data_IF_017372853449
#
_entry.id   IF_017372853449
#
_cell.length_a   1.000
_cell.length_b   1.000
_cell.length_c   1.000
_cell.angle_alpha   90.00
_cell.angle_beta   90.00
_cell.angle_gamma   90.00
#
_symmetry.space_group_name_H-M   'P 1'
#
loop_
_entity.id
_entity.type
_entity.pdbx_description
1 polymer ?
#
# COMPACT_ATOMS: atom_id res chain seq x y z
N UNK A 1 25.60 -20.89 31.61
CA UNK A 1 25.91 -19.94 32.91
C UNK A 1 25.23 -18.75 32.28
N UNK A 2 26.14 -18.23 31.54
CA UNK A 2 25.95 -16.50 30.63
C UNK A 2 24.61 -16.64 30.37
N UNK A 3 23.53 -17.36 29.76
CA UNK A 3 22.33 -17.33 29.06
C UNK A 3 21.00 -17.52 30.10
N UNK A 4 21.20 -17.85 31.31
CA UNK A 4 20.47 -18.20 32.83
C UNK A 4 20.80 -16.63 33.14
N UNK A 5 22.35 -16.19 33.19
CA UNK A 5 22.00 -14.62 34.18
C UNK A 5 21.68 -13.16 33.29
N UNK A 6 21.74 -13.90 31.73
CA UNK A 6 21.02 -12.83 30.88
C UNK A 6 19.27 -12.89 31.03
N UNK A 7 18.74 -14.22 31.29
CA UNK A 7 17.58 -14.13 31.30
C UNK A 7 16.96 -13.46 32.65
N UNK A 8 17.98 -13.38 33.75
CA UNK A 8 17.60 -12.92 34.94
C UNK A 8 17.84 -11.22 35.04
N UNK A 9 18.74 -11.14 34.46
CA UNK A 9 18.88 -9.41 34.74
C UNK A 9 18.49 -8.48 33.38
N UNK A 10 17.63 -9.23 32.46
CA UNK A 10 16.92 -8.28 31.38
C UNK A 10 15.83 -7.45 32.31
N UNK A 11 14.85 -8.22 33.00
CA UNK A 11 13.92 -7.92 33.48
C UNK A 11 14.44 -6.63 34.33
N UNK A 12 15.50 -6.83 35.07
CA UNK A 12 15.77 -5.92 36.24
C UNK A 12 16.45 -5.10 35.67
N UNK A 13 17.02 -4.84 34.03
CA UNK A 13 17.32 -3.48 33.53
C UNK A 13 16.37 -2.64 33.18
N UNK A 14 14.91 -3.98 32.35
CA UNK A 14 14.04 -2.75 32.09
C UNK A 14 13.23 -2.34 32.73
N UNK A 15 12.92 -2.73 34.41
CA UNK A 15 12.66 -1.89 35.23
C UNK A 15 13.17 -1.15 36.04
N UNK A 16 14.69 -0.74 35.97
CA UNK A 16 15.58 -0.21 36.30
C UNK A 16 14.91 1.60 35.27
N UNK A 17 15.33 1.22 34.04
CA UNK A 17 14.91 2.29 32.79
C UNK A 17 13.94 2.83 33.19
N UNK A 18 12.89 1.79 33.12
CA UNK A 18 11.53 2.47 33.59
C UNK A 18 11.35 3.30 34.61
N UNK A 19 11.60 3.00 35.61
CA UNK A 19 11.66 4.11 36.69
C UNK A 19 12.73 5.12 36.87
N UNK A 20 13.46 5.26 35.75
CA UNK A 20 14.30 6.63 35.95
C UNK A 20 13.88 7.07 35.18
N UNK A 21 12.72 6.27 33.67
CA UNK A 21 12.11 7.39 33.50
C UNK A 21 10.97 7.73 33.77
N UNK A 22 10.29 7.40 34.52
CA UNK A 22 9.33 7.65 35.76
C UNK A 22 9.73 8.58 36.67
N UNK A 23 10.58 8.37 37.29
CA UNK A 23 11.13 9.60 38.50
C UNK A 23 12.20 10.60 38.02
N UNK A 24 12.42 10.60 36.39
CA UNK A 24 13.66 11.59 36.46
C UNK A 24 13.27 12.40 34.96
N UNK A 25 12.70 11.52 33.83
CA UNK A 25 12.76 12.18 32.91
C UNK A 25 11.00 12.63 32.46
N UNK A 26 10.11 11.78 33.05
CA UNK A 26 8.87 12.33 32.73
C UNK A 26 8.50 13.64 33.89
N UNK A 27 8.68 13.54 35.20
CA UNK A 27 8.79 14.60 36.05
C UNK A 27 9.77 16.20 35.34
N UNK A 28 10.56 16.14 34.62
CA UNK A 28 11.10 16.90 33.34
C UNK A 28 10.21 17.26 32.24
N UNK A 29 10.13 16.26 31.56
CA UNK A 29 8.90 16.77 30.51
C UNK A 29 7.39 17.34 31.32
N UNK A 30 6.59 16.74 32.14
CA UNK A 30 6.02 17.95 32.88
C UNK A 30 6.17 19.48 33.43
N UNK A 31 7.42 19.69 33.49
CA UNK A 31 7.76 20.79 33.99
C UNK A 31 7.96 21.70 32.87
N UNK A 32 8.57 20.77 31.78
CA UNK A 32 8.82 21.88 30.31
C UNK A 32 7.77 21.99 29.64
N UNK A 33 6.67 21.19 29.81
CA UNK A 33 5.20 21.53 29.08
C UNK A 33 4.33 22.42 28.92
N UNK A 34 4.01 23.80 29.98
CA UNK A 34 3.98 24.87 29.95
C UNK A 34 4.45 25.70 28.80
N UNK A 35 6.25 25.86 28.70
CA UNK A 35 6.95 25.98 27.96
C UNK A 35 6.86 25.76 26.47
N UNK A 36 7.31 24.53 26.43
CA UNK A 36 7.05 23.48 25.07
C UNK A 36 7.17 22.33 25.42
N UNK A 37 6.06 21.51 24.52
CA UNK A 37 5.50 20.03 24.80
C UNK A 37 6.46 19.32 24.13
N UNK A 38 7.04 18.25 24.47
CA UNK A 38 7.46 17.45 23.46
C UNK A 38 6.45 15.96 23.27
N UNK A 39 6.34 15.87 21.79
CA UNK A 39 5.37 14.96 21.67
C UNK A 39 6.51 13.98 20.80
N UNK A 40 6.31 12.75 21.14
CA UNK A 40 7.47 11.64 20.79
C UNK A 40 6.58 10.80 20.17
N UNK A 41 6.91 10.01 19.11
CA UNK A 41 6.11 9.26 17.82
C UNK A 41 7.34 8.09 17.75
N UNK A 42 6.85 7.19 17.62
CA UNK A 42 7.29 5.85 17.15
C UNK A 42 7.28 5.37 15.94
N UNK A 43 8.40 5.95 14.78
CA UNK A 43 8.22 5.73 13.44
C UNK A 43 8.36 4.34 13.09
N UNK A 44 7.14 4.05 11.99
CA UNK A 44 7.20 2.23 11.58
C UNK A 44 8.25 2.46 10.61
N UNK A 45 9.34 1.76 10.76
CA UNK A 45 10.27 2.20 10.00
C UNK A 45 10.91 1.05 9.23
N UNK A 46 10.48 -0.58 9.53
CA UNK A 46 10.50 -2.14 9.01
C UNK A 46 10.15 -2.35 8.16
N UNK A 47 9.23 -1.87 7.24
CA UNK A 47 8.16 -2.50 6.11
C UNK A 47 7.84 -1.00 5.44
N UNK A 48 8.15 -1.31 4.40
CA UNK A 48 8.01 0.16 3.27
C UNK A 48 6.79 0.46 3.00
N UNK A 49 5.35 -0.17 3.06
CA UNK A 49 4.17 -0.01 3.02
C UNK A 49 3.69 1.12 4.06
N UNK A 50 4.02 0.69 5.74
CA UNK A 50 4.20 1.39 6.71
C UNK A 50 4.83 2.65 6.89
N UNK A 51 6.26 2.68 6.81
CA UNK A 51 6.66 3.80 6.33
C UNK A 51 6.56 4.96 5.37
N UNK A 52 5.83 4.47 4.03
CA UNK A 52 5.45 5.34 3.47
C UNK A 52 3.91 5.99 3.52
N UNK A 53 2.89 5.16 4.04
CA UNK A 53 1.87 5.20 4.40
C UNK A 53 1.93 6.13 5.61
N UNK A 54 2.20 5.50 6.54
CA UNK A 54 2.06 6.58 8.29
C UNK A 54 2.73 7.47 8.07
N UNK A 55 3.71 7.66 7.61
CA UNK A 55 4.48 9.13 7.55
C UNK A 55 3.80 9.94 6.49
N UNK A 56 3.38 9.25 5.60
CA UNK A 56 2.70 10.67 4.32
C UNK A 56 1.10 10.85 5.29
N UNK A 57 0.61 9.59 5.53
CA UNK A 57 -0.30 10.34 6.55
C UNK A 57 -0.45 11.49 7.72
N UNK A 58 0.85 11.06 8.25
CA UNK A 58 0.98 12.21 9.38
C UNK A 58 1.74 13.84 8.70
N UNK A 59 2.23 14.38 7.48
CA UNK A 59 2.12 15.24 6.17
C UNK A 59 1.46 15.35 6.08
N UNK A 60 0.01 15.06 5.72
CA UNK A 60 -1.11 15.03 5.12
C UNK A 60 -2.07 16.10 5.94
N UNK A 61 -1.96 15.25 7.46
CA UNK A 61 -2.88 15.56 8.55
C UNK A 61 -2.30 17.09 9.02
N UNK A 62 -0.96 17.10 9.20
CA UNK A 62 -0.47 18.94 9.20
C UNK A 62 -0.95 19.63 8.15
N UNK A 63 -1.24 19.74 6.87
CA UNK A 63 -1.82 20.54 5.96
C UNK A 63 -3.00 20.77 6.50
N UNK A 64 -3.84 19.54 6.68
CA UNK A 64 -5.41 20.04 7.49
C UNK A 64 -5.54 20.86 8.53
N UNK A 65 -4.60 20.67 9.68
CA UNK A 65 -4.61 20.90 11.56
C UNK A 65 -3.21 21.13 11.70
N UNK A 66 -3.41 22.39 12.09
CA UNK A 66 -2.49 23.70 12.69
C UNK A 66 -1.36 22.63 13.93
N UNK A 67 -0.18 22.21 13.98
CA UNK A 67 0.51 21.75 14.89
C UNK A 67 0.29 22.90 15.51
N UNK A 68 -0.25 23.00 17.09
CA UNK A 68 0.27 23.85 18.38
C UNK A 68 1.22 25.07 18.38
N UNK A 69 1.75 25.68 18.67
CA UNK A 69 2.89 26.65 17.95
C UNK A 69 4.35 26.44 19.44
N UNK A 70 3.64 25.82 20.65
CA UNK A 70 4.20 25.36 21.77
C UNK A 70 4.79 23.65 21.45
N UNK A 71 4.45 23.22 20.89
CA UNK A 71 4.32 21.58 20.36
C UNK A 71 5.50 21.37 19.50
N UNK A 72 6.67 20.38 19.80
CA UNK A 72 7.51 19.67 19.15
C UNK A 72 7.22 18.58 18.93
N UNK A 73 7.36 18.03 17.91
CA UNK A 73 7.08 16.39 17.32
C UNK A 73 8.41 16.08 16.97
N UNK A 74 8.78 14.83 17.76
CA UNK A 74 10.38 14.44 17.02
C UNK A 74 9.58 12.63 17.51
N UNK A 75 10.27 12.13 16.32
CA UNK A 75 9.90 11.08 15.94
C UNK A 75 11.74 10.24 16.05
N UNK A 76 11.10 8.83 16.66
CA UNK A 76 12.47 7.80 17.15
C UNK A 76 11.97 6.85 16.21
N UNK A 77 13.27 6.20 15.33
CA UNK A 77 13.21 5.47 13.99
C UNK A 77 14.46 4.40 14.71
N UNK A 78 14.13 3.13 14.14
CA UNK A 78 15.29 2.11 14.04
C UNK A 78 15.94 1.97 12.54
N UNK A 79 16.77 1.37 12.44
CA UNK A 79 17.10 1.39 10.53
C UNK A 79 16.06 1.47 9.79
N UNK A 80 16.13 2.29 8.76
CA UNK A 80 14.92 2.02 7.82
C UNK A 80 14.96 1.01 6.88
N UNK A 81 14.15 0.68 6.62
CA UNK A 81 13.96 -0.42 5.64
C UNK A 81 14.12 0.48 4.13
N UNK A 82 13.64 1.37 3.65
CA UNK A 82 14.20 2.14 2.13
C UNK A 82 15.23 3.08 2.59
N UNK A 83 16.39 3.37 2.63
CA UNK A 83 17.27 4.51 2.75
C UNK A 83 16.63 5.98 2.18
N UNK A 84 16.33 5.87 0.77
CA UNK A 84 16.01 7.22 0.00
C UNK A 84 14.38 7.67 0.62
N UNK A 85 13.33 7.23 0.95
CA UNK A 85 12.48 7.26 1.45
C UNK A 85 12.65 7.88 2.97
N UNK A 86 13.32 7.53 3.84
CA UNK A 86 13.85 7.99 4.76
C UNK A 86 14.60 9.61 4.94
N UNK A 87 15.15 9.57 4.38
CA UNK A 87 16.08 10.83 3.72
C UNK A 87 14.67 11.66 3.59
N UNK A 88 13.88 10.98 2.47
CA UNK A 88 12.89 12.11 2.02
C UNK A 88 11.98 12.85 3.69
N UNK A 89 11.76 12.01 4.22
CA UNK A 89 11.19 11.81 5.22
C UNK A 89 11.78 13.05 6.43
N UNK A 90 13.06 12.84 6.63
CA UNK A 90 13.85 13.50 7.52
C UNK A 90 13.79 15.28 7.01
N UNK A 91 13.35 15.58 5.74
CA UNK A 91 13.46 16.89 5.10
C UNK A 91 12.34 17.61 5.47
N UNK A 92 11.18 17.05 6.84
CA UNK A 92 9.71 17.06 6.68
C UNK A 92 9.74 17.01 8.38
N UNK A 93 10.60 15.78 9.04
CA UNK A 93 10.32 15.25 10.25
C UNK A 93 11.40 15.53 10.62
N UNK A 94 11.44 15.60 12.51
CA UNK A 94 12.72 15.46 12.90
C UNK A 94 12.58 14.15 13.66
N UNK A 95 13.60 13.42 12.63
CA UNK A 95 13.59 11.72 12.99
C UNK A 95 15.16 11.19 13.39
N UNK A 96 14.76 10.83 14.67
CA UNK A 96 16.17 10.45 15.28
C UNK A 96 16.62 9.04 14.88
N UNK A 97 17.51 8.25 13.92
CA UNK A 97 17.34 7.13 13.81
C UNK A 97 18.29 6.69 14.73
N UNK A 98 18.18 5.60 15.44
CA UNK A 98 18.89 5.17 16.56
C UNK A 98 18.65 3.57 17.10
N UNK A 99 18.92 2.29 16.41
CA UNK A 99 19.00 1.21 16.95
C UNK A 99 19.00 0.94 18.98
N UNK A 100 19.83 1.91 19.77
CA UNK A 100 19.37 2.11 20.42
C UNK A 100 18.53 2.99 21.57
N UNK A 101 18.13 4.05 20.83
CA UNK A 101 16.59 4.87 21.48
C UNK A 101 15.37 3.77 21.15
N UNK A 102 15.76 3.22 19.97
CA UNK A 102 14.04 2.42 19.87
C UNK A 102 14.17 1.46 20.85
N UNK A 103 15.00 0.78 20.96
CA UNK A 103 15.20 -0.37 22.07
C UNK A 103 14.80 0.68 23.29
N UNK A 104 15.67 1.43 23.84
CA UNK A 104 14.79 1.95 25.13
C UNK A 104 13.36 2.72 25.12
N UNK A 105 12.88 3.07 23.63
CA UNK A 105 11.42 3.66 23.24
C UNK A 105 10.39 2.39 23.67
N UNK A 106 10.83 1.02 23.35
CA UNK A 106 9.85 -0.26 23.61
C UNK A 106 10.05 -0.63 25.31
N UNK A 107 11.04 -0.36 25.79
CA UNK A 107 11.01 -0.29 27.40
C UNK A 107 9.99 0.53 27.64
N UNK A 108 9.96 1.67 27.58
CA UNK A 108 9.25 2.45 28.34
C UNK A 108 7.73 2.80 27.55
N UNK A 109 7.37 2.73 26.48
CA UNK A 109 6.42 2.45 25.70
C UNK A 109 4.89 2.56 26.41
N UNK A 110 5.01 1.73 27.11
CA UNK A 110 3.83 1.42 27.93
C UNK A 110 2.95 2.68 28.98
N UNK A 111 4.28 2.97 29.57
CA UNK A 111 4.27 4.21 30.76
C UNK A 111 4.01 5.31 29.63
N UNK A 112 5.02 6.17 28.32
CA UNK A 112 4.59 6.93 27.56
C UNK A 112 3.40 6.94 27.13
N UNK A 113 2.92 6.33 26.37
CA UNK A 113 1.07 5.92 25.72
C UNK A 113 0.37 6.77 26.81
N UNK A 114 0.55 6.52 28.14
CA UNK A 114 -0.54 6.99 29.21
C UNK A 114 0.21 8.58 29.44
N UNK A 115 0.58 9.24 29.01
CA UNK A 115 0.86 10.48 29.04
C UNK A 115 0.99 11.92 27.97
N UNK A 116 0.66 12.72 27.69
CA UNK A 116 0.12 13.77 27.37
C UNK A 116 1.70 13.82 26.05
N UNK A 117 2.85 12.99 26.31
CA UNK A 117 4.33 13.27 25.64
C UNK A 117 4.08 12.45 24.54
N UNK A 118 2.78 11.25 24.36
CA UNK A 118 2.98 10.27 23.17
C UNK A 118 1.53 10.80 22.72
N UNK A 119 1.81 10.36 20.94
CA UNK A 119 0.64 10.42 19.94
C UNK A 119 1.36 9.08 19.46
N UNK A 120 0.26 8.19 19.62
CA UNK A 120 0.34 6.73 18.45
C UNK A 120 0.23 7.18 17.09
N UNK A 121 1.50 6.62 15.96
CA UNK A 121 0.90 6.78 14.70
C UNK A 121 -0.34 6.11 14.50
N UNK A 122 -1.44 6.87 14.35
CA UNK A 122 -2.57 6.53 14.14
C UNK A 122 -2.72 6.31 12.71
N UNK A 123 -1.85 5.23 11.99
CA UNK A 123 -2.73 5.23 10.85
C UNK A 123 -3.65 3.92 10.80
N UNK A 124 -4.71 4.20 10.57
CA UNK A 124 -5.60 2.75 10.30
C UNK A 124 -5.71 3.26 8.43
N UNK A 125 -5.35 2.45 7.92
CA UNK A 125 -5.60 2.26 6.56
C UNK A 125 -6.79 3.22 5.81
N UNK A 126 -7.83 2.71 6.76
CA UNK A 126 -9.37 3.69 6.39
C UNK A 126 -9.35 5.25 6.50
N UNK A 127 -8.99 5.64 7.55
CA UNK A 127 -9.18 6.84 7.89
C UNK A 127 -8.05 7.96 7.39
N UNK A 128 -7.67 7.41 5.98
CA UNK A 128 -6.88 8.65 5.33
C UNK A 128 -7.60 8.86 3.86
N UNK A 129 -8.39 8.67 3.76
CA UNK A 129 -9.53 8.74 2.32
C UNK A 129 -9.72 10.31 2.31
N UNK A 130 -10.08 11.33 3.18
CA UNK A 130 -10.58 12.69 3.27
C UNK A 130 -9.07 13.41 3.15
N UNK A 131 -8.23 12.98 3.94
CA UNK A 131 -6.69 13.84 3.68
C UNK A 131 -5.56 13.61 2.30
N UNK A 132 -6.18 12.36 1.96
CA UNK A 132 -5.54 12.50 0.46
C UNK A 132 -6.80 12.90 -0.44
N UNK A 133 -7.58 13.23 -0.47
CA UNK A 133 -8.43 13.99 -1.40
C UNK A 133 -8.57 15.92 -1.40
N UNK A 134 -7.95 15.88 -0.17
CA UNK A 134 -7.93 17.59 0.53
C UNK A 134 -6.90 18.30 0.33
N UNK A 135 -5.55 17.20 0.60
CA UNK A 135 -4.26 18.01 0.56
C UNK A 135 -3.37 17.56 -0.41
N UNK A 136 -2.12 17.88 -0.56
CA UNK A 136 -1.07 17.64 -1.68
C UNK A 136 0.03 16.62 -1.26
N UNK A 137 0.93 15.96 -1.89
CA UNK A 137 1.68 15.42 -1.66
C UNK A 137 2.95 16.16 -1.27
N UNK A 138 3.66 16.05 -0.18
CA UNK A 138 5.19 16.56 0.27
C UNK A 138 6.29 16.21 -0.37
N UNK A 139 6.36 14.88 -0.49
CA UNK A 139 7.99 14.24 -0.85
C UNK A 139 8.16 15.11 -1.75
N UNK A 140 9.36 15.62 -2.64
CA UNK A 140 9.63 15.82 -3.50
C UNK A 140 10.97 15.82 -4.05
N UNK A 141 11.93 14.94 -4.92
CA UNK A 141 12.97 14.73 -5.53
C UNK A 141 13.96 16.00 -5.68
N UNK A 142 15.14 16.25 -5.10
CA UNK A 142 15.73 16.95 -5.37
C UNK A 142 16.29 16.80 -6.94
N UNK A 143 16.98 18.10 -7.27
CA UNK A 143 17.31 17.97 -8.87
C UNK A 143 18.52 16.61 -9.08
N UNK A 144 19.49 16.32 -7.67
CA UNK A 144 20.52 15.37 -8.15
C UNK A 144 19.67 14.36 -8.02
N UNK A 145 19.20 14.47 -7.57
CA UNK A 145 18.04 12.78 -7.28
C UNK A 145 17.30 12.80 -8.67
N UNK A 146 16.37 13.77 -8.98
CA UNK A 146 15.97 13.71 -10.40
C UNK A 146 17.17 12.97 -11.91
N UNK A 147 18.11 13.59 -11.17
CA UNK A 147 19.47 13.55 -12.36
C UNK A 147 19.62 11.86 -12.16
N UNK A 148 20.02 11.69 -11.21
CA UNK A 148 20.22 10.46 -10.63
C UNK A 148 19.34 9.03 -11.12
N UNK A 149 18.07 9.33 -11.08
CA UNK A 149 16.76 8.33 -11.36
C UNK A 149 16.43 8.47 -12.37
N UNK A 150 16.99 9.67 -13.39
CA UNK A 150 16.97 9.58 -15.24
C UNK A 150 18.44 8.79 -15.49
N UNK A 151 19.30 8.74 -14.98
CA UNK A 151 20.27 8.02 -15.20
C UNK A 151 20.14 6.98 -15.38
N UNK A 152 19.51 6.19 -14.51
CA UNK A 152 19.25 5.17 -13.79
C UNK A 152 18.43 4.06 -14.77
N UNK A 153 17.20 4.99 -14.94
CA UNK A 153 16.19 4.76 -16.41
C UNK A 153 16.71 4.54 -17.47
N UNK A 154 17.69 5.57 -18.05
CA UNK A 154 18.56 5.20 -19.25
C UNK A 154 19.84 4.28 -19.39
N UNK A 155 20.20 3.75 -18.28
CA UNK A 155 20.88 2.66 -18.12
C UNK A 155 20.16 1.43 -18.24
N UNK A 156 18.47 1.98 -18.30
CA UNK A 156 17.85 0.53 -18.91
C UNK A 156 16.67 0.70 -19.95
N UNK A 157 17.30 1.31 -20.77
CA UNK A 157 16.80 2.10 -21.94
C UNK A 157 15.74 2.66 -22.08
N UNK A 158 15.50 3.35 -20.72
CA UNK A 158 14.36 4.23 -20.98
C UNK A 158 14.84 5.80 -20.82
N UNK A 159 14.46 6.66 -21.85
CA UNK A 159 15.11 7.93 -22.43
C UNK A 159 14.21 8.96 -21.85
N UNK A 160 14.47 10.03 -21.52
CA UNK A 160 13.69 11.25 -21.15
C UNK A 160 11.91 11.60 -21.24
N UNK A 161 12.16 11.01 -22.43
CA UNK A 161 10.80 10.96 -24.23
C UNK A 161 9.42 10.06 -23.46
N UNK A 162 10.41 8.53 -22.81
CA UNK A 162 9.66 7.36 -22.30
C UNK A 162 8.98 7.64 -21.58
N UNK A 163 7.87 6.79 -21.55
CA UNK A 163 6.91 6.11 -20.17
C UNK A 163 6.51 5.24 -20.26
N UNK A 164 6.88 4.88 -18.63
CA UNK A 164 6.82 3.13 -17.83
C UNK A 164 5.85 2.98 -17.07
N UNK A 165 5.68 1.96 -16.94
CA UNK A 165 4.51 1.24 -15.86
C UNK A 165 5.01 0.58 -14.67
N UNK A 166 4.84 0.87 -13.46
CA UNK A 166 5.58 0.04 -12.19
C UNK A 166 4.47 -1.39 -12.46
N UNK A 167 4.81 -2.57 -12.07
CA UNK A 167 4.01 -3.77 -12.04
C UNK A 167 4.62 -4.31 -10.97
N UNK A 168 3.94 -4.75 -10.13
CA UNK A 168 4.15 -5.87 -8.65
C UNK A 168 3.01 -6.70 -8.83
N UNK A 169 3.24 -8.29 -8.43
CA UNK A 169 2.71 -9.06 -7.87
C UNK A 169 3.51 -9.36 -6.51
N UNK A 170 2.93 -9.40 -5.23
CA UNK A 170 3.41 -9.98 -4.06
C UNK A 170 3.85 -11.86 -4.37
N UNK A 171 5.36 -11.86 -3.98
CA UNK A 171 5.37 -12.90 -3.63
C UNK A 171 6.38 -13.27 -1.90
N UNK A 172 5.56 -14.49 -1.55
CA UNK A 172 5.88 -15.04 -0.26
C UNK A 172 7.23 -15.36 0.31
N UNK A 173 8.78 -15.00 -1.07
CA UNK A 173 9.45 -15.10 -0.42
C UNK A 173 10.54 -14.14 0.04
N UNK A 174 9.95 -13.06 -0.11
CA UNK A 174 10.20 -11.75 0.56
C UNK A 174 10.05 -11.72 2.07
N UNK A 175 8.97 -12.30 2.76
CA UNK A 175 8.85 -12.35 4.42
C UNK A 175 9.83 -13.74 4.79
N UNK A 176 10.33 -14.80 4.35
CA UNK A 176 10.48 -15.72 4.32
C UNK A 176 12.29 -15.49 4.56
N UNK A 177 12.54 -14.77 3.63
CA UNK A 177 14.24 -14.29 3.53
C UNK A 177 14.34 -12.79 4.44
N UNK A 178 13.68 -12.21 4.70
CA UNK A 178 13.98 -10.20 5.14
C UNK A 178 13.15 -10.91 6.77
N UNK A 179 12.57 -11.52 7.05
CA UNK A 179 12.76 -12.03 8.94
C UNK A 179 12.03 -14.06 8.85
N UNK A 180 13.47 -14.86 8.58
CA UNK A 180 13.07 -16.34 8.95
C UNK A 180 12.76 -17.09 9.74
N UNK A 181 13.09 -15.81 10.84
CA UNK A 181 12.74 -16.58 12.27
C UNK A 181 10.68 -16.37 12.61
N UNK A 182 10.30 -15.87 11.74
CA UNK A 182 8.68 -15.72 12.35
C UNK A 182 8.05 -16.79 10.78
N UNK A 183 6.68 -17.53 11.55
CA UNK A 183 5.88 -17.90 10.68
C UNK A 183 5.17 -16.64 9.64
N UNK A 184 5.27 -16.79 8.23
CA UNK A 184 4.78 -15.88 7.50
C UNK A 184 3.51 -16.12 6.44
N UNK A 185 3.42 -17.64 6.90
CA UNK A 185 2.11 -18.34 5.97
C UNK A 185 0.82 -17.76 6.49
N UNK A 186 0.54 -16.92 7.48
CA UNK A 186 -0.49 -16.28 7.60
C UNK A 186 -0.66 -14.97 6.81
N UNK A 187 0.22 -14.60 5.94
CA UNK A 187 -0.29 -13.56 5.03
C UNK A 187 -0.21 -13.92 3.25
N UNK A 188 -0.11 -15.35 2.93
CA UNK A 188 0.25 -16.02 1.97
C UNK A 188 -1.31 -15.97 0.75
N UNK A 189 -2.21 -15.95 1.68
CA UNK A 189 -3.61 -15.60 0.30
C UNK A 189 -3.55 -14.28 -0.06
N UNK A 190 -3.08 -13.55 -0.44
CA UNK A 190 -2.46 -12.58 -0.66
C UNK A 190 -1.39 -12.54 -2.11
N UNK A 191 -0.64 -13.24 -2.07
CA UNK A 191 0.33 -13.46 -2.99
C UNK A 191 -0.34 -14.11 -4.09
N UNK A 192 0.24 -13.64 -5.67
CA UNK A 192 0.24 -13.71 -6.71
C UNK A 192 0.88 -13.87 -7.80
N UNK A 193 0.20 -15.08 -9.00
CA UNK A 193 1.44 -15.12 -9.84
C UNK A 193 1.42 -13.85 -10.98
N UNK A 194 3.05 -13.54 -11.08
CA UNK A 194 3.45 -12.60 -11.88
C UNK A 194 3.22 -12.79 -13.49
N UNK A 195 2.84 -14.08 -13.57
CA UNK A 195 2.41 -14.49 -14.85
C UNK A 195 1.01 -14.19 -15.32
N UNK A 196 0.03 -14.10 -14.08
CA UNK A 196 -1.10 -13.63 -14.59
C UNK A 196 -1.17 -12.14 -15.11
N UNK A 197 0.08 -11.39 -15.15
CA UNK A 197 0.31 -10.04 -15.47
C UNK A 197 0.79 -9.71 -16.55
N UNK A 198 1.40 -10.97 -17.24
CA UNK A 198 2.08 -10.54 -18.61
C UNK A 198 1.09 -10.36 -19.81
N UNK A 199 0.22 -10.85 -19.94
CA UNK A 199 -0.59 -10.14 -21.01
C UNK A 199 -1.01 -8.05 -20.69
N UNK A 200 -1.13 -8.01 -19.44
CA UNK A 200 -1.23 -6.62 -19.66
C UNK A 200 0.35 -5.93 -19.56
N UNK A 201 1.40 -6.39 -19.27
CA UNK A 201 2.48 -6.07 -19.50
C UNK A 201 3.07 -5.65 -21.06
N UNK A 202 2.26 -6.71 -21.91
CA UNK A 202 2.26 -6.99 -23.40
C UNK A 202 1.48 -5.55 -23.68
N UNK A 203 0.27 -5.55 -23.23
CA UNK A 203 -0.54 -4.30 -23.54
C UNK A 203 0.18 -2.76 -23.35
N UNK A 204 0.50 -2.76 -22.20
CA UNK A 204 1.40 -1.51 -21.99
C UNK A 204 2.55 -1.46 -23.01
N UNK A 205 3.67 -2.44 -23.34
CA UNK A 205 4.57 -2.40 -24.26
C UNK A 205 4.23 -2.22 -26.10
N UNK A 206 3.40 -2.98 -26.31
CA UNK A 206 2.21 -2.40 -27.65
C UNK A 206 2.01 -0.90 -27.32
N UNK A 207 1.33 -0.39 -26.84
CA UNK A 207 1.20 1.46 -26.73
C UNK A 207 2.63 1.92 -26.53
N UNK A 208 3.67 1.32 -26.71
CA UNK A 208 5.11 2.14 -26.97
C UNK A 208 5.37 2.49 -25.32
N UNK A 209 4.96 2.09 -24.17
CA UNK A 209 5.26 2.53 -22.83
C UNK A 209 6.39 0.71 -22.28
N UNK A 210 7.21 1.37 -21.32
CA UNK A 210 8.06 0.39 -20.63
C UNK A 210 7.44 -0.16 -19.03
N UNK A 211 8.26 -1.21 -18.92
CA UNK A 211 7.34 -2.18 -17.82
C UNK A 211 8.48 -2.38 -16.80
N UNK A 212 8.51 -1.83 -15.77
CA UNK A 212 9.31 -2.29 -14.83
C UNK A 212 8.55 -3.43 -13.81
N UNK A 213 8.97 -4.28 -13.93
CA UNK A 213 8.95 -5.75 -12.90
C UNK A 213 9.43 -5.18 -11.36
N UNK A 214 8.79 -4.52 -10.23
CA UNK A 214 8.99 -4.18 -9.16
C UNK A 214 8.85 -5.20 -8.13
N UNK A 215 9.92 -5.49 -7.32
CA UNK A 215 10.22 -6.32 -5.97
C UNK A 215 11.66 -5.90 -5.12
N UNK A 216 11.29 -6.33 -4.13
CA UNK A 216 12.49 -6.38 -3.63
C UNK A 216 13.22 -7.92 -3.41
N UNK A 217 12.20 -9.01 -3.39
CA UNK A 217 12.82 -10.62 -3.31
C UNK A 217 11.75 -11.09 -4.09
N UNK A 218 12.45 -12.06 -5.79
CA UNK A 218 11.51 -13.11 -6.18
C UNK A 218 11.57 -14.00 -6.10
N UNK A 219 10.79 -14.72 -6.51
CA UNK A 219 11.14 -16.54 -6.21
C UNK A 219 11.28 -16.67 -7.60
N UNK A 220 10.67 -16.47 -8.51
CA UNK A 220 11.35 -16.30 -10.38
C UNK A 220 11.38 -15.18 -10.93
N UNK A 221 12.80 -15.05 -11.75
CA UNK A 221 13.01 -14.47 -13.05
C UNK A 221 12.10 -14.20 -13.75
N UNK A 222 11.54 -12.96 -13.89
CA UNK A 222 10.78 -13.07 -15.41
C UNK A 222 11.55 -13.09 -16.30
N UNK A 223 11.23 -14.32 -16.91
CA UNK A 223 11.84 -14.34 -18.22
C UNK A 223 11.33 -13.46 -19.22
N UNK A 224 12.08 -12.76 -19.99
CA UNK A 224 12.16 -11.57 -20.84
C UNK A 224 11.77 -12.54 -22.23
N UNK A 225 10.57 -12.52 -22.40
CA UNK A 225 9.65 -13.17 -23.30
C UNK A 225 9.67 -12.71 -24.76
N UNK A 226 11.21 -12.27 -25.16
CA UNK A 226 11.66 -11.49 -26.41
C UNK A 226 11.11 -9.89 -26.42
N UNK A 227 10.41 -9.70 -25.40
CA UNK A 227 9.92 -8.18 -25.37
C UNK A 227 11.22 -7.19 -24.60
N UNK A 228 11.92 -6.46 -25.13
CA UNK A 228 12.86 -5.98 -24.13
C UNK A 228 12.59 -4.85 -23.27
N UNK A 229 11.09 -4.15 -23.63
CA UNK A 229 10.73 -3.06 -23.17
C UNK A 229 10.20 -3.85 -21.85
N UNK A 230 9.89 -5.01 -21.45
CA UNK A 230 9.69 -5.38 -20.06
C UNK A 230 11.18 -5.78 -19.60
N UNK A 231 11.29 -5.14 -18.31
CA UNK A 231 12.41 -4.85 -17.59
C UNK A 231 12.18 -5.80 -15.91
N UNK A 232 12.50 -6.52 -15.93
CA UNK A 232 13.15 -7.39 -14.63
C UNK A 232 14.02 -6.39 -13.71
N UNK A 233 13.36 -5.38 -13.55
CA UNK A 233 14.25 -4.74 -12.43
C UNK A 233 14.32 -4.65 -11.34
N UNK A 234 13.63 -5.94 -10.30
CA UNK A 234 13.54 -6.36 -9.24
C UNK A 234 14.45 -7.30 -9.10
N UNK A 235 15.22 -8.33 -10.16
CA UNK A 235 16.23 -8.89 -10.17
C UNK A 235 17.57 -8.15 -10.43
N UNK A 236 17.47 -7.45 -11.83
CA UNK A 236 18.89 -6.65 -11.88
C UNK A 236 19.16 -5.33 -11.56
N UNK A 237 18.29 -4.70 -10.99
CA UNK A 237 18.51 -3.20 -11.53
C UNK A 237 18.07 -2.65 -9.68
N UNK A 238 17.73 -3.41 -9.18
CA UNK A 238 17.41 -3.06 -7.53
C UNK A 238 18.16 -2.49 -6.78
N UNK A 239 17.45 -1.14 -6.35
CA UNK A 239 18.27 -0.04 -5.29
C UNK A 239 17.04 0.36 -4.27
N UNK A 240 17.48 0.51 -3.55
CA UNK A 240 16.46 1.70 -2.28
C UNK A 240 16.19 2.84 -2.38
N UNK A 241 17.06 3.45 -3.39
CA UNK A 241 16.70 4.72 -4.30
C UNK A 241 15.76 4.79 -5.85
N UNK A 242 15.95 3.78 -6.51
CA UNK A 242 15.22 3.38 -7.59
C UNK A 242 13.82 2.67 -7.40
N UNK A 243 13.97 2.39 -5.72
CA UNK A 243 12.22 1.43 -5.14
C UNK A 243 11.34 2.95 -5.16
N UNK A 244 11.76 3.55 -4.49
CA UNK A 244 11.10 4.90 -4.69
C UNK A 244 11.03 5.69 -6.14
N UNK A 245 11.83 6.03 -6.87
CA UNK A 245 12.18 6.68 -7.87
C UNK A 245 11.13 6.51 -8.97
N UNK A 246 11.41 5.21 -9.26
CA UNK A 246 10.89 4.49 -10.44
C UNK A 246 9.54 4.37 -10.01
N UNK A 247 8.83 4.15 -9.11
CA UNK A 247 7.51 3.84 -8.79
C UNK A 247 6.68 5.76 -8.35
N UNK A 248 7.65 6.02 -8.19
CA UNK A 248 6.82 7.95 -8.03
C UNK A 248 6.91 8.36 -9.25
N UNK A 249 7.43 8.10 -10.24
CA UNK A 249 7.67 8.65 -12.10
C UNK A 249 6.86 7.76 -12.94
N UNK A 250 6.44 6.70 -11.88
CA UNK A 250 5.93 6.28 -13.30
C UNK A 250 4.32 6.53 -13.93
N UNK A 251 3.63 6.00 -14.82
CA UNK A 251 2.52 6.78 -15.58
C UNK A 251 1.60 6.20 -14.68
N UNK A 252 1.34 5.23 -13.89
CA UNK A 252 0.60 4.54 -13.22
C UNK A 252 1.21 3.08 -12.25
N UNK A 253 0.76 2.76 -11.42
CA UNK A 253 1.06 1.61 -10.69
C UNK A 253 0.25 0.23 -10.81
N UNK A 254 0.78 -0.71 -11.45
CA UNK A 254 0.12 -1.73 -11.31
C UNK A 254 0.41 -3.13 -10.67
N UNK A 255 -0.27 -3.72 -9.57
CA UNK A 255 -0.34 -4.83 -8.98
C UNK A 255 -1.38 -5.08 -7.76
N UNK A 256 -1.08 -6.21 -7.12
CA UNK A 256 -1.65 -6.19 -5.77
C UNK A 256 -1.08 -5.57 -4.44
N UNK A 257 -1.96 -5.87 -3.12
CA UNK A 257 -1.86 -6.10 -2.01
C UNK A 257 -0.46 -5.97 -1.28
N UNK A 258 0.42 -5.22 -1.83
CA UNK A 258 2.06 -5.23 -1.09
C UNK A 258 1.95 -3.56 -0.14
N UNK A 259 3.66 -3.50 0.30
CA UNK A 259 4.04 -2.53 0.71
C UNK A 259 4.19 -1.43 -0.35
N UNK A 260 4.42 -1.46 -1.63
CA UNK A 260 5.48 -1.01 -2.42
C UNK A 260 4.27 0.21 -3.03
N UNK A 261 2.80 -0.47 -2.91
CA UNK A 261 1.89 0.34 -3.61
C UNK A 261 1.37 1.51 -2.65
N UNK A 262 2.08 1.70 -1.90
CA UNK A 262 1.91 2.76 -0.97
C UNK A 262 2.84 3.47 -1.09
N UNK A 263 4.08 3.51 -1.62
CA UNK A 263 4.87 4.01 -2.18
C UNK A 263 3.87 5.38 -3.57
N UNK A 264 3.59 4.39 -4.35
CA UNK A 264 3.03 5.46 -5.79
C UNK A 264 2.12 6.45 -5.08
N UNK A 265 1.21 5.86 -3.96
CA UNK A 265 0.32 6.37 -3.00
C UNK A 265 0.79 8.34 -2.60
N UNK A 266 1.48 7.77 -1.82
CA UNK A 266 2.65 8.74 -1.12
C UNK A 266 3.04 10.25 -2.25
N UNK A 267 3.34 9.37 -3.88
CA UNK A 267 3.73 10.24 -5.02
C UNK A 267 2.70 10.82 -5.57
N UNK A 268 1.25 10.74 -4.94
CA UNK A 268 -0.02 11.15 -6.08
C UNK A 268 -0.18 10.52 -7.23
N UNK A 269 0.82 9.07 -7.51
CA UNK A 269 0.36 7.78 -8.67
C UNK A 269 -0.80 7.25 -9.09
N UNK A 270 -1.30 7.27 -9.63
CA UNK A 270 -2.50 6.37 -10.09
C UNK A 270 -2.41 5.24 -9.72
N UNK A 271 -3.45 4.26 -8.92
CA UNK A 271 -2.95 2.98 -9.39
C UNK A 271 -4.01 2.18 -9.88
N UNK A 272 -3.53 0.71 -10.60
CA UNK A 272 -4.70 -0.11 -10.89
C UNK A 272 -4.39 -1.25 -9.97
N UNK A 273 -5.08 -1.62 -8.55
CA UNK A 273 -5.11 -2.49 -8.09
C UNK A 273 -5.65 -4.38 -8.65
N UNK A 274 -4.96 -4.73 -9.02
CA UNK A 274 -5.32 -6.29 -9.38
C UNK A 274 -5.06 -7.25 -7.72
N UNK A 275 -5.95 -8.12 -7.78
CA UNK A 275 -5.86 -8.75 -6.73
C UNK A 275 -5.93 -8.70 -5.31
N UNK A 276 -6.85 -7.75 -5.23
CA UNK A 276 -6.97 -6.99 -3.72
C UNK A 276 -6.99 -7.74 -2.90
N UNK A 277 -6.45 -8.19 -1.93
CA UNK A 277 -6.62 -8.39 -0.55
C UNK A 277 -6.38 -7.81 0.70
N UNK A 278 -6.94 -8.15 1.78
CA UNK A 278 -8.31 -8.70 2.04
C UNK A 278 -9.36 -7.85 1.28
N UNK A 279 -11.02 -8.22 1.43
CA UNK A 279 -11.81 -7.42 0.87
C UNK A 279 -12.07 -5.86 1.26
N UNK A 280 -11.38 -6.26 3.15
CA UNK A 280 -11.76 -4.95 3.57
C UNK A 280 -10.49 -3.81 3.17
N UNK A 281 -9.39 -4.03 2.64
CA UNK A 281 -8.78 -3.11 2.32
C UNK A 281 -9.40 -2.11 0.97
N UNK A 282 -8.93 -0.85 0.96
CA UNK A 282 -9.29 0.04 0.40
C UNK A 282 -8.65 0.72 -0.79
N UNK A 283 -8.74 1.09 -2.32
CA UNK A 283 -8.16 1.93 -3.42
C UNK A 283 -8.59 3.23 -2.74
N UNK A 284 -7.39 4.21 -2.26
CA UNK A 284 -7.43 5.17 -1.20
C UNK A 284 -8.11 6.46 -2.47
N UNK A 285 -7.89 6.69 -3.72
CA UNK A 285 -7.86 7.72 -4.57
C UNK A 285 -9.21 7.57 -5.12
N UNK A 286 -9.69 8.42 -5.51
CA UNK A 286 -10.96 8.39 -7.22
C UNK A 286 -10.32 8.16 -8.47
N UNK A 287 -9.00 8.30 -8.62
CA UNK A 287 -7.79 8.50 -9.53
C UNK A 287 -7.72 6.67 -9.90
N UNK A 288 -7.81 5.85 -9.06
CA UNK A 288 -7.19 4.53 -9.11
C UNK A 288 -8.79 3.48 -9.64
N UNK A 289 -7.99 2.52 -9.43
CA UNK A 289 -9.39 1.24 -10.19
C UNK A 289 -8.81 0.67 -9.36
N UNK A 290 -9.55 -0.92 -9.08
CA UNK A 290 -9.35 -2.19 -8.52
C UNK A 290 -9.93 -3.56 -9.04
N UNK A 291 -9.76 -4.23 -8.47
CA UNK A 291 -10.69 -5.28 -8.57
C UNK A 291 -9.63 -6.72 -7.36
N UNK A 292 -10.93 -7.32 -6.69
CA UNK A 292 -10.65 -7.71 -5.25
C UNK A 292 -10.43 -9.10 -5.88
N UNK A 293 -9.21 -10.04 -5.52
CA UNK A 293 -9.59 -11.53 -5.47
C UNK A 293 -11.19 -12.11 -4.76
N UNK A 294 -11.21 -13.07 -5.95
CA UNK A 294 -12.92 -13.44 -5.32
C UNK A 294 -12.30 -14.72 -4.40
N UNK A 295 -13.91 -14.83 -3.50
CA UNK A 295 -13.95 -16.23 -2.38
C UNK A 295 -14.41 -17.33 -3.26
N UNK A 296 -13.94 -18.38 -2.91
CA UNK A 296 -14.20 -19.75 -2.93
C UNK A 296 -14.12 -20.62 -1.84
N UNK A 297 -15.78 -21.50 -1.49
CA UNK A 297 -15.81 -22.57 -0.37
C UNK A 297 -14.92 -23.69 -1.02
N UNK A 298 -13.95 -23.65 -0.16
CA UNK A 298 -13.17 -25.03 0.33
C UNK A 298 -13.78 -26.23 0.02
N UNK A 299 -14.95 -26.72 0.30
CA UNK A 299 -15.48 -27.76 0.47
C UNK A 299 -16.64 -28.17 -1.13
N UNK A 300 -17.77 -26.99 -1.37
CA UNK A 300 -17.70 -27.18 -2.30
C UNK A 300 -17.27 -26.76 -3.89
N UNK A 301 -16.15 -26.39 -3.52
CA UNK A 301 -15.32 -25.47 -4.95
C UNK A 301 -16.44 -24.14 -5.68
N UNK A 302 -17.31 -23.91 -4.70
CA UNK A 302 -18.37 -22.78 -5.77
C UNK A 302 -17.78 -21.35 -5.04
N UNK A 303 -17.92 -20.56 -6.08
CA UNK A 303 -17.54 -18.91 -6.08
C UNK A 303 -18.36 -18.60 -4.50
N UNK A 304 -18.37 -18.00 -3.96
CA UNK A 304 -18.65 -17.20 -2.73
C UNK A 304 -19.57 -15.69 -3.33
N UNK A 305 -20.94 -15.60 -2.96
CA UNK A 305 -21.48 -14.09 -3.59
C UNK A 305 -20.85 -13.22 -2.95
N UNK A 306 -20.87 -12.12 -3.29
CA UNK A 306 -20.26 -11.00 -1.97
C UNK A 306 -21.09 -10.25 -1.53
N UNK A 307 -22.57 -10.20 -1.31
CA UNK A 307 -23.18 -10.17 -0.53
C UNK A 307 -23.21 -10.75 0.85
N UNK A 308 -23.00 -12.37 0.32
CA UNK A 308 -22.55 -13.53 1.53
C UNK A 308 -21.43 -13.09 2.11
N UNK A 309 -20.21 -12.99 1.61
CA UNK A 309 -18.99 -11.85 2.05
C UNK A 309 -19.35 -10.81 3.05
N UNK A 310 -20.09 -9.76 2.99
CA UNK A 310 -20.19 -8.79 3.14
C UNK A 310 -20.82 -8.75 4.50
N UNK A 311 -21.69 -10.25 4.51
CA UNK A 311 -22.93 -10.15 5.85
C UNK A 311 -21.66 -11.34 6.63
N UNK A 312 -20.82 -11.61 6.20
CA UNK A 312 -20.16 -12.43 6.99
C UNK A 312 -18.98 -11.31 8.11
N UNK A 313 -19.14 -9.80 7.10
CA UNK A 313 -17.92 -9.34 7.76
C UNK A 313 -16.37 -8.83 7.52
N UNK A 314 -16.60 -9.66 5.69
CA UNK A 314 -15.13 -9.98 5.16
C UNK A 314 -15.26 -8.21 4.81
N UNK A 315 -15.63 -6.94 4.54
CA UNK A 315 -15.83 -5.97 4.42
C UNK A 315 -15.24 -4.90 5.59
N UNK A 316 -15.10 -5.56 6.52
CA UNK A 316 -15.20 -4.68 7.92
C UNK A 316 -13.33 -4.24 7.81
N UNK A 317 -13.06 -3.15 7.71
CA UNK A 317 -11.96 -2.75 8.10
C UNK A 317 -11.64 -3.06 9.45
N UNK A 318 -12.40 -2.77 10.60
CA UNK A 318 -11.64 -2.63 12.26
C UNK A 318 -11.61 -4.44 12.28
N UNK A 319 -11.90 -5.38 11.73
CA UNK A 319 -11.53 -6.97 11.99
C UNK A 319 -10.06 -7.10 11.61
N UNK A 320 -9.28 -7.53 12.79
CA UNK A 320 -7.88 -7.71 12.67
C UNK A 320 -7.64 -8.66 11.62
N UNK A 321 -8.64 -10.24 12.81
CA UNK A 321 -8.60 -11.35 11.79
C UNK A 321 -8.47 -11.38 10.09
N UNK A 322 -9.07 -10.57 9.23
CA UNK A 322 -8.98 -10.64 8.21
C UNK A 322 -7.52 -10.47 7.36
N UNK A 323 -6.67 -9.95 8.54
CA UNK A 323 -5.50 -10.24 8.03
C UNK A 323 -4.43 -11.25 8.41
N UNK A 324 -5.21 -12.27 8.20
CA UNK A 324 -4.62 -13.91 8.84
C UNK A 324 -5.36 -15.06 7.78
N UNK A 325 -4.08 -15.85 7.40
CA UNK A 325 -4.95 -16.78 6.76
C UNK A 325 -5.61 -18.14 7.43
N UNK A 326 -5.51 -18.23 8.95
CA UNK A 326 -5.91 -19.22 9.87
C UNK A 326 -7.67 -18.54 9.95
N UNK A 327 -7.70 -17.65 9.57
CA UNK A 327 -9.35 -16.82 9.67
C UNK A 327 -9.89 -17.60 8.55
N UNK A 328 -9.33 -17.42 7.17
CA UNK A 328 -10.16 -18.26 5.98
C UNK A 328 -10.35 -19.53 5.74
N UNK A 329 -8.89 -19.92 6.32
CA UNK A 329 -9.44 -21.37 6.54
C UNK A 329 -10.50 -22.04 7.80
N UNK A 330 -10.78 -21.49 8.86
CA UNK A 330 -11.36 -21.87 9.95
C UNK A 330 -12.97 -21.58 9.65
N UNK A 331 -13.19 -20.52 7.96
CA UNK A 331 -14.63 -20.36 7.86
C UNK A 331 -14.80 -21.07 6.16
N UNK A 332 -14.12 -22.13 5.68
CA UNK A 332 -13.20 -22.57 4.67
C UNK A 332 -13.89 -22.13 3.61
N UNK A 333 -13.07 -21.08 3.46
CA UNK A 333 -12.99 -20.03 2.13
C UNK A 333 -11.47 -19.71 1.81
N UNK A 334 -11.13 -19.85 0.49
CA UNK A 334 -9.81 -19.48 -0.19
C UNK A 334 -9.97 -18.34 -1.37
N UNK A 335 -9.10 -17.61 -1.32
CA UNK A 335 -9.03 -16.42 -2.62
C UNK A 335 -8.67 -17.23 -3.80
N UNK A 336 -9.52 -17.00 -4.69
CA UNK A 336 -9.36 -16.91 -6.02
C UNK A 336 -8.81 -15.33 -7.08
N UNK A 337 -7.18 -15.74 -7.40
CA UNK A 337 -6.32 -14.87 -8.00
C UNK A 337 -7.33 -14.40 -9.12
N UNK A 338 -7.20 -13.67 -9.57
CA UNK A 338 -7.64 -12.38 -11.07
C UNK A 338 -7.10 -13.27 -12.05
N UNK A 339 -7.96 -13.40 -13.02
CA UNK A 339 -7.52 -14.04 -14.34
C UNK A 339 -6.32 -13.27 -15.18
N UNK A 340 -5.54 -13.67 -15.89
CA UNK A 340 -4.91 -12.11 -16.78
C UNK A 340 -5.79 -11.34 -17.46
N UNK A 341 -6.83 -12.00 -18.54
CA UNK A 341 -8.01 -10.87 -18.87
C UNK A 341 -8.39 -9.99 -18.12
N UNK A 342 -8.86 -10.33 -16.86
CA UNK A 342 -9.21 -9.25 -15.92
C UNK A 342 -8.50 -8.24 -15.67
N UNK A 343 -6.93 -8.84 -15.37
CA UNK A 343 -5.87 -7.70 -15.07
C UNK A 343 -5.66 -7.21 -17.06
N UNK A 344 -5.20 -7.39 -17.67
CA UNK A 344 -5.44 -6.66 -18.70
C UNK A 344 -6.41 -5.94 -19.03
N UNK A 345 -7.79 -6.18 -18.78
CA UNK A 345 -9.10 -5.52 -18.98
C UNK A 345 -8.92 -4.21 -17.95
N UNK A 346 -8.75 -4.29 -16.85
CA UNK A 346 -8.16 -3.17 -15.70
C UNK A 346 -7.18 -2.09 -16.43
N UNK A 347 -6.26 -3.17 -16.89
CA UNK A 347 -4.85 -1.69 -17.46
C UNK A 347 -5.29 -1.32 -18.90
N UNK A 348 -6.66 -1.95 -19.50
CA UNK A 348 -7.08 -0.84 -20.50
C UNK A 348 -8.03 -0.27 -20.04
N UNK A 349 -8.83 -0.16 -18.96
CA UNK A 349 -9.60 0.68 -17.76
C UNK A 349 -8.64 2.30 -17.94
N UNK A 350 -8.01 1.75 -17.00
CA UNK A 350 -6.93 2.60 -16.57
C UNK A 350 -6.23 3.79 -17.22
N UNK A 351 -5.81 3.15 -18.51
CA UNK A 351 -5.29 3.42 -19.88
C UNK A 351 -6.45 4.50 -20.14
N UNK A 352 -7.91 4.31 -20.57
CA UNK A 352 -8.78 4.70 -20.80
C UNK A 352 -8.75 6.26 -19.46
N UNK A 353 -8.96 5.98 -18.47
CA UNK A 353 -9.35 6.66 -17.46
C UNK A 353 -8.29 7.99 -17.01
N UNK A 354 -6.86 7.39 -17.87
CA UNK A 354 -5.62 8.68 -17.67
C UNK A 354 -6.39 9.73 -18.62
N UNK A 355 -6.58 8.75 -20.15
CA UNK A 355 -6.44 9.38 -21.12
C UNK A 355 -7.58 10.75 -21.34
N UNK A 356 -8.46 10.44 -19.93
CA UNK A 356 -9.94 11.28 -19.91
C UNK A 356 -11.38 10.58 -20.95
N UNK A 357 -11.32 9.89 -20.95
CA UNK A 357 -12.49 8.91 -21.86
C UNK A 357 -13.74 9.56 -21.35
N UNK A 358 -14.53 9.81 -22.22
CA UNK A 358 -16.07 9.82 -21.49
C UNK A 358 -16.17 8.16 -20.85
N UNK A 359 -16.40 7.93 -19.79
CA UNK A 359 -17.18 6.44 -19.20
C UNK A 359 -18.82 7.17 -19.24
N UNK A 360 -18.87 5.64 -19.83
CA UNK A 360 -20.12 5.78 -19.84
C UNK A 360 -21.08 6.06 -18.71
N UNK A 361 -22.30 6.65 -18.61
CA UNK A 361 -23.18 7.03 -17.32
C UNK A 361 -23.53 6.07 -16.14
N UNK A 362 -23.63 4.89 -17.63
CA UNK A 362 -24.24 3.32 -16.77
C UNK A 362 -23.46 2.92 -16.29
N UNK A 363 -22.16 2.59 -16.60
CA UNK A 363 -21.21 2.19 -15.44
C UNK A 363 -20.53 3.10 -14.76
N UNK A 364 -21.31 4.26 -14.58
CA UNK A 364 -20.64 5.34 -12.96
C UNK A 364 -21.47 4.67 -12.25
N UNK A 365 -22.94 4.85 -12.62
CA UNK A 365 -24.31 4.02 -11.92
C UNK A 365 -24.20 2.78 -11.39
N UNK A 366 -22.98 1.90 -11.86
CA UNK A 366 -22.89 0.48 -11.40
C UNK A 366 -21.56 0.57 -10.14
N UNK A 367 -21.06 1.74 -10.40
CA UNK A 367 -19.76 1.63 -9.66
C UNK A 367 -20.16 2.33 -8.17
N UNK A 368 -20.58 2.83 -8.65
CA UNK A 368 -21.71 4.32 -7.45
C UNK A 368 -22.64 3.13 -6.93
N UNK A 369 -23.14 2.04 -7.20
CA UNK A 369 -24.23 1.21 -6.63
C UNK A 369 -23.45 -0.19 -5.94
N UNK A 370 -21.89 -0.29 -6.55
CA UNK A 370 -21.10 -1.45 -5.46
C UNK A 370 -20.78 -0.47 -4.35
N UNK A 371 -20.11 0.85 -4.11
CA UNK A 371 -19.64 1.54 -3.53
C UNK A 371 -20.76 1.41 -2.13
N UNK A 372 -21.85 1.90 -2.73
CA UNK A 372 -22.97 2.23 -1.43
C UNK A 372 -23.53 0.79 -1.33
N UNK A 373 -23.67 -0.61 -1.52
CA UNK A 373 -23.52 -1.70 -1.60
C UNK A 373 -22.53 -2.25 -0.30
N UNK A 374 -21.36 -1.87 -0.50
CA UNK A 374 -20.23 -3.15 -0.39
C UNK A 374 -19.72 -1.64 1.13
N UNK A 375 -19.48 -0.68 0.60
CA UNK A 375 -18.16 0.44 1.40
C UNK A 375 -19.23 1.38 2.51
N UNK A 376 -20.39 1.70 2.19
CA UNK A 376 -21.07 2.84 2.70
C UNK A 376 -21.42 2.73 4.44
N UNK A 377 -20.34 1.67 5.14
CA UNK A 377 -20.04 1.32 6.01
C UNK A 377 -18.84 2.50 6.65
N UNK A 378 -18.13 3.01 5.64
CA UNK A 378 -16.69 3.44 5.81
C UNK A 378 -16.66 4.66 5.57
N UNK A 379 -16.19 5.84 6.31
CA UNK A 379 -16.17 7.26 6.32
C UNK A 379 -15.70 7.56 4.91
N UNK A 380 -16.12 8.32 4.44
CA UNK A 380 -15.41 8.90 3.43
C UNK A 380 -15.90 8.34 2.03
N UNK A 381 -16.46 7.01 1.97
CA UNK A 381 -16.45 5.62 1.13
C UNK A 381 -16.29 6.55 -0.44
N UNK A 382 -17.21 7.30 -0.50
CA UNK A 382 -17.37 8.35 -2.13
C UNK A 382 -15.87 8.49 -2.70
N UNK A 383 -14.89 8.77 -2.00
CA UNK A 383 -13.45 8.81 -1.99
C UNK A 383 -13.06 7.76 -2.60
N UNK A 384 -13.21 6.40 -2.67
CA UNK A 384 -12.53 5.31 -3.19
C UNK A 384 -12.62 5.41 -3.83
N UNK A 385 -11.22 4.71 -4.60
CA UNK A 385 -11.27 4.27 -5.98
C UNK A 385 -12.64 2.88 -7.06
N UNK A 386 -12.30 3.43 -8.09
CA UNK A 386 -13.58 2.13 -8.97
C UNK A 386 -13.10 1.38 -8.57
N UNK A 387 -13.92 0.26 -8.64
CA UNK A 387 -14.22 -1.12 -9.41
C UNK A 387 -13.81 -1.17 -10.81
N UNK A 388 -13.52 -2.21 -11.34
CA UNK A 388 -13.14 -2.15 -12.56
C UNK A 388 -14.66 -2.89 -13.32
N UNK A 389 -15.41 -2.07 -14.23
CA UNK A 389 -16.31 -2.22 -15.01
C UNK A 389 -16.55 -3.67 -15.51
N UNK A 390 -15.39 -3.65 -16.04
CA UNK A 390 -15.19 -5.58 -16.76
C UNK A 390 -15.55 -6.47 -15.86
N UNK A 391 -14.71 -5.91 -15.05
CA UNK A 391 -14.73 -7.61 -13.33
C UNK A 391 -16.57 -7.22 -13.21
N UNK A 392 -17.02 -6.42 -12.75
CA UNK A 392 -18.14 -5.92 -12.39
C UNK A 392 -19.22 -7.26 -13.25
N UNK A 393 -19.03 -6.66 -14.53
CA UNK A 393 -19.91 -7.13 -15.42
C UNK A 393 -19.77 -8.45 -15.81
N UNK A 394 -18.52 -9.18 -15.68
CA UNK A 394 -18.01 -10.62 -15.80
C UNK A 394 -18.59 -11.12 -14.83
N UNK A 395 -18.16 -10.98 -13.44
CA UNK A 395 -19.00 -11.50 -11.81
C UNK A 395 -20.05 -11.16 -11.63
N UNK A 396 -21.61 -10.86 -12.67
CA UNK A 396 -22.23 -10.08 -12.07
C UNK A 396 -23.26 -11.03 -11.23
N UNK A 397 -23.11 -12.70 -11.79
CA UNK A 397 -24.03 -13.28 -11.13
C UNK A 397 -23.68 -13.65 -9.42
N UNK A 398 -22.31 -13.22 -9.08
CA UNK A 398 -21.86 -13.45 -7.48
C UNK A 398 -22.19 -12.19 -7.35
N UNK A 399 -22.24 -10.72 -7.86
CA UNK A 399 -21.99 -9.32 -7.27
C UNK A 399 -23.55 -8.71 -7.77
N UNK A 400 -24.49 -9.63 -6.70
CA UNK A 400 -25.66 -8.94 -6.72
C UNK A 400 -25.47 -7.39 -6.15
N UNK A 401 -25.86 -6.44 -7.33
CA UNK A 401 -26.16 -5.19 -6.96
C UNK A 401 -27.58 -4.36 -6.99
N UNK A 402 -28.72 -5.50 -7.26
CA UNK A 402 -30.27 -5.62 -7.38
C UNK A 402 -30.74 -4.97 -7.91
N UNK A 403 -29.50 -4.60 -9.56
CA UNK A 403 -29.84 -3.52 -10.22
C UNK A 403 -29.25 -3.96 -11.79
N UNK A 404 -29.97 -4.45 -12.39
CA UNK A 404 -29.75 -5.34 -14.28
C UNK A 404 -28.73 -4.29 -14.95
N UNK A 405 -27.64 -5.01 -15.29
CA UNK A 405 -26.64 -4.31 -16.10
C UNK A 405 -26.65 -4.12 -17.61
N UNK A 406 -27.14 -2.41 -18.51
CA UNK A 406 -27.13 -2.56 -19.46
C UNK A 406 -26.08 -3.26 -20.31
N UNK A 407 -26.41 -3.78 -21.59
CA UNK A 407 -26.04 -4.42 -22.69
C UNK A 407 -24.78 -3.49 -23.32
N UNK A 408 -23.62 -3.06 -22.74
CA UNK A 408 -22.77 -2.22 -22.90
C UNK A 408 -21.35 -3.67 -23.73
N UNK A 409 -21.09 -3.52 -24.88
CA UNK A 409 -19.86 -4.61 -25.43
C UNK A 409 -19.00 -3.54 -24.75
N UNK A 410 -18.27 -4.93 -24.51
CA UNK A 410 -16.65 -4.82 -23.98
C UNK A 410 -15.95 -4.37 -25.12
N UNK A 411 -15.31 -3.24 -24.21
CA UNK A 411 -14.71 -2.52 -25.53
C UNK A 411 -12.85 -3.09 -25.66
N UNK A 412 -13.02 -4.11 -26.91
CA UNK A 412 -11.74 -4.88 -27.22
C UNK A 412 -10.33 -4.46 -27.50
N UNK A 413 -10.98 -2.92 -27.36
CA UNK A 413 -9.51 -2.12 -27.76
C UNK A 413 -9.90 -1.07 -27.42
N UNK A 414 -8.34 -0.20 -27.10
CA UNK A 414 -8.28 1.07 -26.51
C UNK A 414 -9.24 2.04 -27.23
N UNK A 415 -9.52 1.80 -29.03
CA UNK A 415 -9.80 2.58 -29.97
C UNK A 415 -11.56 2.49 -29.69
N UNK A 416 -11.94 1.36 -29.30
CA UNK A 416 -13.36 0.84 -29.06
C UNK A 416 -14.49 1.52 -27.34
N UNK A 417 -13.41 2.03 -26.97
CA UNK A 417 -13.31 2.62 -25.58
C UNK A 417 -13.64 4.70 -25.68
N UNK A 418 -13.28 4.91 -26.93
CA UNK A 418 -13.68 6.40 -27.04
C UNK A 418 -14.90 6.46 -28.38
N UNK A 419 -16.08 6.91 -26.87
CA UNK A 419 -16.87 7.62 -27.35
C UNK A 419 -16.33 8.67 -28.31
N UNK A 420 -16.45 8.51 -29.87
CA UNK A 420 -16.07 10.02 -30.97
C UNK A 420 -16.48 11.24 -30.41
N UNK A 421 -15.64 11.86 -30.48
CA UNK A 421 -15.78 13.69 -29.69
C UNK A 421 -17.15 14.02 -29.54
#
# INVERSE_FOLDING_TARGET
MLTAMKMIAVPFVRAAIRLVFIFSILPFLYLLKPYRRVVLHKLIYNRIGHLAGNSDFALRQRQISAIPPNEIHIFVSGPPVNRQLFKMLQRHLIIFESAWLIRLFFIIEDTLRKTPFYEPDTWQEFDCLYEIATTQRTLFFSAEEECRGQQALEMMGIGSSDWFVCVHSRDSLYLQETNPSGDWNYHDYRDCSIANYLPAMNEITARGGYVLRMGALVSEPLEHQGNPMIIDYASDHRSDFMDIYATAKCRFFLGSTGGLFNVAWVFDVPIAHANMTPLSVLPFRSGDLFIPKLLRNTESHELIDLNTAFAHGLFNPQNPRLFTSDYYKNINMEFVENSSDEILALTREMFSKLDHSKVNPAVRSYQKAYKARFLSHIDDWNLVGDISWYFLKKHIKIIDLGISLPDIEVPQTASEMILER
#
